data_IF_510493919909
#
_entry.id   IF_510493919909
#
_cell.length_a   1.000
_cell.length_b   1.000
_cell.length_c   1.000
_cell.angle_alpha   90.00
_cell.angle_beta   90.00
_cell.angle_gamma   90.00
#
_symmetry.space_group_name_H-M   'P 1'
#
loop_
_entity.id
_entity.type
_entity.pdbx_description
1 polymer ?
#
# COMPACT_ATOMS: atom_id res chain seq x y z
N UNK A 1 -12.47 33.01 63.80
CA UNK A 1 -13.06 32.46 62.65
C UNK A 1 -12.59 33.20 61.32
N UNK A 2 -11.26 32.33 60.77
CA UNK A 2 -10.84 32.76 59.63
C UNK A 2 -11.49 32.04 58.51
N UNK A 3 -12.05 32.37 57.52
CA UNK A 3 -12.33 31.93 56.12
C UNK A 3 -11.35 31.58 54.97
N UNK A 4 -10.93 30.87 54.81
CA UNK A 4 -10.18 30.15 53.74
C UNK A 4 -10.87 30.18 52.44
N UNK A 5 -9.96 31.33 51.76
CA UNK A 5 -10.01 31.51 50.57
C UNK A 5 -9.56 30.52 49.55
N UNK A 6 -10.59 29.56 49.13
CA UNK A 6 -10.04 28.18 48.05
C UNK A 6 -9.85 29.23 46.59
N UNK A 7 -8.84 29.94 46.13
CA UNK A 7 -8.65 30.32 45.39
C UNK A 7 -8.40 29.14 43.99
N UNK A 8 -9.53 28.97 43.44
CA UNK A 8 -9.38 27.35 42.31
C UNK A 8 -8.83 28.33 41.43
N UNK A 9 -7.35 27.83 41.02
CA UNK A 9 -7.03 28.11 39.85
C UNK A 9 -7.19 27.63 38.50
N UNK A 10 -8.06 28.74 37.68
CA UNK A 10 -8.49 27.65 36.75
C UNK A 10 -7.38 28.19 35.88
N UNK A 11 -6.35 26.84 35.68
CA UNK A 11 -5.72 27.33 34.50
C UNK A 11 -6.32 27.01 33.40
N UNK A 12 -6.25 28.34 32.37
CA UNK A 12 -6.29 28.53 31.17
C UNK A 12 -5.04 27.73 30.82
N UNK A 13 -5.37 26.40 30.17
CA UNK A 13 -4.80 25.98 28.96
C UNK A 13 -4.81 26.60 28.21
N UNK A 14 -3.81 27.53 27.51
CA UNK A 14 -3.62 28.01 26.38
C UNK A 14 -3.65 27.04 25.34
N UNK A 15 -4.87 26.53 24.75
CA UNK A 15 -4.87 25.87 23.60
C UNK A 15 -3.61 25.75 22.49
N UNK A 16 -2.47 24.57 22.74
CA UNK A 16 -1.49 25.24 21.76
C UNK A 16 -1.87 24.52 20.35
N UNK A 17 -3.17 24.35 19.62
CA UNK A 17 -3.53 24.83 18.85
C UNK A 17 -5.28 25.42 18.52
N UNK A 18 -5.37 26.36 17.41
CA UNK A 18 -6.03 26.77 16.93
C UNK A 18 -7.38 26.15 16.69
N UNK A 19 -7.56 24.62 16.50
CA UNK A 19 -8.58 24.05 16.14
C UNK A 19 -8.25 22.68 17.27
N UNK A 20 -9.57 22.37 17.45
CA UNK A 20 -9.60 20.90 18.31
C UNK A 20 -9.37 19.55 17.36
N UNK A 21 -8.85 18.88 18.66
CA UNK A 21 -8.13 17.57 17.73
C UNK A 21 -9.33 16.92 16.79
N UNK A 22 -10.59 17.05 16.70
CA UNK A 22 -12.06 16.58 15.93
C UNK A 22 -11.64 17.55 14.76
N UNK A 23 -11.93 18.96 15.21
CA UNK A 23 -11.62 19.55 13.75
C UNK A 23 -10.47 19.33 13.04
N UNK A 24 -9.32 18.91 13.70
CA UNK A 24 -7.72 18.53 13.00
C UNK A 24 -7.70 17.01 12.30
N UNK A 25 -8.78 16.20 12.73
CA UNK A 25 -8.89 14.96 12.64
C UNK A 25 -9.54 15.19 11.26
N UNK A 26 -10.96 15.99 11.25
CA UNK A 26 -11.58 15.53 9.59
C UNK A 26 -11.32 16.98 8.93
N UNK A 27 -10.51 18.14 8.90
CA UNK A 27 -9.93 18.62 7.95
C UNK A 27 -8.72 17.82 7.40
N UNK A 28 -8.08 17.17 7.97
CA UNK A 28 -7.35 15.80 7.48
C UNK A 28 -7.69 14.57 6.66
N UNK A 29 -8.33 14.38 6.58
CA UNK A 29 -9.72 13.41 6.29
C UNK A 29 -10.28 14.38 5.06
N UNK A 30 -10.92 15.71 5.30
CA UNK A 30 -11.35 16.37 4.01
C UNK A 30 -10.26 16.16 3.08
N UNK A 31 -8.91 16.75 3.30
CA UNK A 31 -7.69 17.04 2.79
C UNK A 31 -7.52 15.73 2.04
N UNK A 32 -7.22 14.26 2.78
CA UNK A 32 -6.80 13.09 2.24
C UNK A 32 -7.73 12.89 0.90
N UNK A 33 -9.09 12.81 1.15
CA UNK A 33 -9.93 12.81 0.18
C UNK A 33 -9.86 13.57 -1.10
N UNK A 34 -9.50 14.80 -1.10
CA UNK A 34 -9.28 15.85 -2.01
C UNK A 34 -7.73 15.61 -3.06
N UNK A 35 -7.46 15.16 -2.17
CA UNK A 35 -5.98 14.31 -3.00
C UNK A 35 -5.82 13.28 -3.30
N UNK A 36 -6.94 12.29 -3.00
CA UNK A 36 -7.19 10.93 -3.52
C UNK A 36 -8.12 11.20 -4.69
N UNK A 37 -9.06 11.87 -4.99
CA UNK A 37 -9.99 11.90 -5.70
C UNK A 37 -9.23 13.03 -6.96
N UNK A 38 -8.41 13.38 -7.07
CA UNK A 38 -7.17 14.33 -7.49
C UNK A 38 -6.65 14.07 -8.94
N UNK A 39 -5.97 13.34 -8.97
CA UNK A 39 -5.46 12.52 -9.52
C UNK A 39 -6.77 12.10 -10.97
N UNK A 40 -6.74 12.60 -11.99
CA UNK A 40 -7.51 12.75 -13.41
C UNK A 40 -7.54 11.29 -13.86
N UNK A 41 -6.63 10.75 -14.13
CA UNK A 41 -6.13 9.38 -14.47
C UNK A 41 -5.72 7.88 -13.88
N UNK A 42 -5.97 8.42 -12.00
CA UNK A 42 -5.71 7.93 -11.16
C UNK A 42 -4.43 7.52 -10.66
N UNK A 43 -3.91 6.71 -10.27
CA UNK A 43 -2.75 6.37 -9.33
C UNK A 43 -2.53 4.72 -9.54
N UNK A 44 -1.06 5.06 -9.95
CA UNK A 44 0.08 3.55 -9.90
C UNK A 44 0.25 3.46 -8.27
N UNK A 45 -0.20 2.33 -7.92
CA UNK A 45 -0.05 1.19 -6.94
C UNK A 45 0.97 0.52 -7.15
N UNK A 46 2.28 0.77 -6.21
CA UNK A 46 3.30 -0.59 -5.55
C UNK A 46 3.04 -0.49 -4.89
N UNK A 47 2.74 -2.27 -4.23
CA UNK A 47 2.69 -3.10 -2.67
C UNK A 47 3.28 -4.11 -3.16
N UNK A 48 3.88 -4.07 -1.81
CA UNK A 48 4.87 -5.35 -1.48
C UNK A 48 4.03 -6.13 -0.25
N UNK A 49 3.22 -6.98 -0.24
CA UNK A 49 2.46 -8.19 0.12
C UNK A 49 3.48 -8.55 1.54
N UNK A 50 2.87 -8.88 2.78
CA UNK A 50 3.68 -9.29 4.05
C UNK A 50 4.68 -8.18 4.67
N UNK A 51 4.98 -8.14 6.16
CA UNK A 51 6.15 -7.59 6.38
C UNK A 51 7.62 -7.95 5.82
N UNK A 52 7.34 -9.19 5.57
CA UNK A 52 9.18 -9.36 5.29
C UNK A 52 9.21 -9.31 3.23
N UNK A 53 8.17 -9.27 3.13
CA UNK A 53 8.31 -8.58 1.42
C UNK A 53 8.58 -10.17 1.11
N UNK A 54 7.95 -11.20 1.65
CA UNK A 54 8.39 -12.11 1.00
C UNK A 54 7.73 -12.74 -0.82
N UNK A 55 6.72 -12.10 -1.11
CA UNK A 55 6.00 -12.48 -1.91
C UNK A 55 6.46 -11.28 -3.11
N UNK A 56 7.49 -10.48 -2.52
CA UNK A 56 7.72 -9.25 -3.92
C UNK A 56 6.90 -8.66 -4.42
N UNK A 57 6.84 -7.68 -5.14
CA UNK A 57 5.96 -6.44 -5.50
C UNK A 57 5.07 -6.93 -6.37
N UNK A 58 3.39 -6.02 -6.73
CA UNK A 58 2.78 -5.75 -7.38
C UNK A 58 2.17 -4.16 -7.88
N UNK A 59 1.94 -4.60 -9.23
CA UNK A 59 1.32 -3.06 -9.46
C UNK A 59 0.14 -3.56 -9.90
N UNK A 60 -0.45 -2.08 -9.07
CA UNK A 60 -2.32 -1.75 -9.09
C UNK A 60 -2.22 -0.55 -9.81
N UNK A 61 -3.62 -0.11 -10.36
CA UNK A 61 -4.22 1.18 -10.22
C UNK A 61 -5.47 1.38 -10.05
N UNK A 62 -5.65 2.62 -9.24
CA UNK A 62 -6.36 2.61 -8.15
C UNK A 62 -7.04 4.11 -8.61
N UNK A 63 -8.55 4.21 -9.08
CA UNK A 63 -8.60 5.28 -9.33
C UNK A 63 -10.05 6.13 -8.16
N UNK A 64 -9.71 7.00 -7.42
CA UNK A 64 -11.21 7.21 -6.45
C UNK A 64 -11.66 8.19 -6.65
N UNK A 65 -13.50 8.17 -6.98
CA UNK A 65 -13.92 9.24 -6.64
C UNK A 65 -15.75 8.53 -6.00
N UNK A 66 -15.92 10.11 -5.09
CA UNK A 66 -17.41 9.63 -4.44
C UNK A 66 -17.67 8.79 -3.40
N UNK A 67 -16.44 8.47 -2.82
CA UNK A 67 -16.45 7.41 -1.71
C UNK A 67 -16.57 5.66 -2.79
N UNK A 68 -15.87 5.56 -3.77
CA UNK A 68 -15.83 4.42 -4.84
C UNK A 68 -14.64 4.65 -5.37
N UNK A 69 -13.75 3.66 -5.61
CA UNK A 69 -12.65 3.10 -5.84
C UNK A 69 -12.23 2.03 -7.12
N UNK A 70 -12.17 2.27 -8.18
CA UNK A 70 -11.97 1.37 -9.57
C UNK A 70 -10.44 1.19 -9.37
N UNK A 71 -10.50 -0.28 -9.73
CA UNK A 71 -8.74 -0.82 -9.02
C UNK A 71 -8.59 -1.55 -10.24
N UNK A 72 -7.71 -1.73 -10.75
CA UNK A 72 -7.32 -2.50 -11.85
C UNK A 72 -5.68 -3.19 -11.70
N UNK A 73 -5.24 -4.21 -11.83
CA UNK A 73 -4.17 -5.08 -11.20
C UNK A 73 -3.73 -5.99 -11.78
N UNK A 74 -2.03 -6.07 -12.16
CA UNK A 74 -1.39 -7.20 -12.98
C UNK A 74 -1.88 -8.41 -12.60
N UNK A 75 -2.41 -8.48 -11.61
CA UNK A 75 -2.79 -10.18 -11.35
C UNK A 75 -4.02 -10.90 -12.00
N UNK A 76 -4.59 -10.18 -12.55
CA UNK A 76 -5.73 -10.83 -13.66
C UNK A 76 -4.95 -11.35 -14.82
N UNK A 77 -5.88 -12.43 -15.74
CA UNK A 77 -5.37 -12.75 -16.98
C UNK A 77 -5.71 -11.82 -17.80
N UNK A 78 -6.26 -10.82 -17.59
CA UNK A 78 -7.26 -9.76 -18.61
C UNK A 78 -7.05 -8.48 -18.15
N UNK A 79 -5.80 -7.89 -18.64
CA UNK A 79 -5.45 -6.63 -18.19
C UNK A 79 -6.49 -5.06 -18.22
N UNK A 80 -7.29 -5.66 -19.02
CA UNK A 80 -8.66 -4.24 -19.05
C UNK A 80 -9.57 -4.69 -18.14
N UNK A 81 -9.50 -5.83 -17.29
CA UNK A 81 -10.58 -5.88 -16.17
C UNK A 81 -10.39 -5.46 -14.97
N UNK A 82 -11.67 -4.42 -14.89
CA UNK A 82 -11.45 -3.40 -13.56
C UNK A 82 -12.56 -3.93 -12.59
N UNK A 83 -12.58 -3.71 -11.20
CA UNK A 83 -13.19 -3.40 -10.54
C UNK A 83 -13.70 -2.20 -9.65
N UNK A 84 -14.92 -1.93 -9.61
CA UNK A 84 -14.89 -0.97 -8.22
C UNK A 84 -15.66 -1.40 -7.49
N UNK A 85 -15.67 -0.78 -5.84
CA UNK A 85 -16.07 -0.74 -4.32
C UNK A 85 -15.82 0.18 -3.78
N UNK A 86 -16.66 0.03 -2.57
CA UNK A 86 -16.43 1.14 -2.04
C UNK A 86 -15.62 1.52 -1.13
N UNK A 87 -14.87 2.81 -0.66
CA UNK A 87 -14.15 2.85 0.28
C UNK A 87 -14.56 4.40 1.15
N UNK A 88 -14.13 4.29 2.42
CA UNK A 88 -14.02 5.36 3.24
C UNK A 88 -12.98 6.04 3.82
N UNK A 89 -12.97 7.27 4.72
CA UNK A 89 -11.84 7.94 5.08
C UNK A 89 -12.47 7.38 6.50
N UNK A 90 -11.91 6.95 7.88
CA UNK A 90 -11.97 6.96 9.33
C UNK A 90 -10.79 7.72 9.78
N UNK A 91 -11.35 7.28 11.31
CA UNK A 91 -10.18 8.11 11.93
C UNK A 91 -9.57 6.56 12.96
N UNK A 92 -8.40 6.49 13.44
CA UNK A 92 -7.80 5.63 14.34
C UNK A 92 -6.84 6.50 15.46
N UNK A 93 -5.55 6.56 15.16
CA UNK A 93 -4.44 6.95 15.60
C UNK A 93 -3.62 7.88 14.49
N UNK A 94 -4.70 8.05 13.85
CA UNK A 94 -4.54 9.42 12.20
C UNK A 94 -5.69 8.73 11.10
N UNK A 95 -5.75 9.59 10.07
CA UNK A 95 -6.69 9.04 9.07
C UNK A 95 -6.31 7.71 8.65
N UNK A 96 -7.40 6.89 8.60
CA UNK A 96 -7.18 5.80 7.67
C UNK A 96 -8.44 6.19 6.86
N UNK A 97 -7.66 4.96 5.65
CA UNK A 97 -8.64 4.58 4.07
C UNK A 97 -8.97 3.26 4.45
N UNK A 98 -10.33 2.81 4.38
CA UNK A 98 -11.02 1.49 4.77
C UNK A 98 -11.27 1.21 2.91
N UNK A 99 -11.25 -0.40 2.45
CA UNK A 99 -11.91 -0.72 1.69
C UNK A 99 -13.37 -1.51 2.47
N UNK A 100 -14.25 -1.03 2.08
CA UNK A 100 -15.42 -1.02 2.88
C UNK A 100 -16.21 -2.28 2.17
N UNK A 101 -16.42 -2.17 0.94
CA UNK A 101 -16.74 -3.32 0.44
C UNK A 101 -15.91 -4.41 -0.47
N UNK A 102 -16.28 -5.78 -0.54
CA UNK A 102 -15.61 -6.41 -1.32
C UNK A 102 -14.78 -5.94 -2.57
N UNK A 103 -13.41 -6.60 -2.90
CA UNK A 103 -12.60 -5.89 -4.09
C UNK A 103 -11.98 -7.14 -4.46
N UNK A 104 -12.11 -7.87 -5.15
CA UNK A 104 -11.49 -9.77 -5.93
C UNK A 104 -9.52 -9.03 -6.26
N UNK A 105 -9.50 -7.65 -7.06
CA UNK A 105 -8.23 -7.64 -6.90
C UNK A 105 -7.42 -7.19 -5.82
N UNK A 106 -8.18 -6.14 -4.72
CA UNK A 106 -7.58 -6.38 -3.26
C UNK A 106 -7.51 -7.38 -2.45
N UNK A 107 -8.56 -8.18 -2.56
CA UNK A 107 -8.57 -9.20 -1.72
C UNK A 107 -8.00 -10.36 -1.75
N UNK A 108 -7.57 -10.78 -3.37
CA UNK A 108 -6.26 -11.50 -3.91
C UNK A 108 -5.28 -11.27 -2.73
N UNK A 109 -4.37 -10.49 -2.17
CA UNK A 109 -3.37 -10.07 -0.95
C UNK A 109 -3.90 -10.57 0.17
N UNK A 110 -5.59 -10.37 0.34
CA UNK A 110 -5.52 -10.27 1.87
C UNK A 110 -6.04 -11.76 2.21
N UNK A 111 -6.80 -12.45 1.20
CA UNK A 111 -7.37 -13.56 1.47
C UNK A 111 -6.71 -14.88 2.14
N UNK A 112 -7.06 -15.15 3.39
CA UNK A 112 -6.42 -16.56 4.00
C UNK A 112 -5.44 -17.49 3.55
N UNK A 113 -6.54 -17.81 1.75
CA UNK A 113 -6.22 -18.99 0.94
C UNK A 113 -6.38 -18.31 -0.36
N UNK A 114 -4.88 -17.78 -0.32
CA UNK A 114 -4.71 -16.72 -2.32
C UNK A 114 -5.45 -18.09 -3.03
N UNK A 115 -5.44 -17.45 -4.22
CA UNK A 115 -6.49 -18.13 -5.16
C UNK A 115 -5.17 -19.05 -5.77
N UNK A 116 -4.44 -18.38 -6.05
CA UNK A 116 -3.13 -19.22 -7.21
C UNK A 116 -2.31 -20.26 -5.83
N UNK A 117 -2.50 -20.13 -4.47
CA UNK A 117 -2.09 -21.11 -3.40
C UNK A 117 -0.71 -20.26 -2.90
N UNK A 118 -0.01 -19.01 -3.32
CA UNK A 118 0.66 -18.43 -2.91
C UNK A 118 0.27 -17.97 -1.48
N UNK A 119 1.98 -18.00 -0.73
CA UNK A 119 1.60 -17.86 0.68
C UNK A 119 1.57 -19.56 1.36
N UNK A 120 1.56 -18.95 2.75
CA UNK A 120 1.14 -19.80 3.67
C UNK A 120 -0.75 -20.00 3.91
N UNK A 121 -0.60 -21.39 4.18
CA UNK A 121 -2.21 -21.98 4.68
C UNK A 121 -2.88 -20.98 5.84
N UNK A 122 -3.96 -20.58 5.78
CA UNK A 122 -4.50 -19.61 6.64
C UNK A 122 -4.50 -17.90 6.90
N UNK A 123 -3.16 -18.24 5.95
CA UNK A 123 -2.19 -16.46 5.85
C UNK A 123 -2.21 -15.93 4.74
N UNK A 124 -2.26 -16.24 3.61
CA UNK A 124 -2.35 -16.08 2.22
C UNK A 124 -0.65 -15.32 1.81
N UNK A 125 -0.98 -13.96 1.23
CA UNK A 125 -0.01 -13.15 1.37
C UNK A 125 0.32 -12.18 2.41
N UNK A 126 -0.64 -12.39 3.54
CA UNK A 126 -0.63 -11.39 4.75
C UNK A 126 -0.93 -9.60 4.07
N UNK A 127 -2.09 -9.76 3.54
CA UNK A 127 -2.06 -8.13 3.07
C UNK A 127 -3.41 -7.60 3.65
N UNK A 128 -3.05 -5.66 3.71
CA UNK A 128 -4.23 -5.43 4.46
C UNK A 128 -5.15 -4.74 3.28
N UNK A 129 -6.88 -4.64 4.22
CA UNK A 129 -8.00 -3.77 3.63
C UNK A 129 -7.96 -2.32 4.30
N UNK A 130 -7.40 -2.03 5.56
CA UNK A 130 -7.35 -0.66 6.14
C UNK A 130 -5.89 -1.06 6.48
N UNK A 131 -6.07 1.12 6.48
CA UNK A 131 -4.89 1.68 6.24
C UNK A 131 -4.75 2.82 6.76
N UNK A 132 -3.33 2.71 7.71
CA UNK A 132 -3.75 4.23 8.01
C UNK A 132 -3.12 5.43 7.02
N UNK A 133 -3.23 6.28 6.98
CA UNK A 133 -2.66 7.40 5.66
C UNK A 133 -1.29 8.34 6.56
N UNK A 134 -0.04 7.82 5.77
CA UNK A 134 0.89 8.02 6.13
C UNK A 134 1.48 9.47 5.67
N UNK A 135 1.13 9.89 4.31
CA UNK A 135 1.33 10.77 3.73
C UNK A 135 0.26 10.96 2.78
N UNK A 136 0.20 12.14 2.32
CA UNK A 136 -0.86 12.92 1.38
C UNK A 136 -0.18 13.91 0.49
N UNK A 137 0.16 14.39 -1.02
CA UNK A 137 -0.05 15.00 -1.48
C UNK A 137 -0.05 15.13 -3.15
N UNK A 138 -0.37 15.86 -3.77
CA UNK A 138 -0.67 15.72 -5.38
C UNK A 138 0.57 14.74 -6.01
N UNK A 139 1.81 14.42 -5.49
CA UNK A 139 2.67 14.05 -5.91
C UNK A 139 3.11 12.81 -5.53
N UNK A 140 2.51 12.07 -4.11
CA UNK A 140 2.70 10.76 -3.97
C UNK A 140 1.45 10.55 -2.46
N UNK A 141 1.04 9.41 -2.40
CA UNK A 141 0.09 9.03 -1.29
C UNK A 141 0.66 7.39 -0.48
N UNK A 142 0.83 7.83 0.66
CA UNK A 142 1.44 6.75 1.57
C UNK A 142 0.66 6.45 2.29
N UNK A 143 0.39 4.84 2.38
CA UNK A 143 -0.55 4.05 2.82
C UNK A 143 0.16 3.49 3.46
N UNK A 144 -0.31 2.54 4.81
CA UNK A 144 0.42 2.04 5.40
C UNK A 144 -0.89 1.19 6.34
N UNK A 145 -0.44 -0.14 6.04
CA UNK A 145 -1.74 -1.51 6.50
C UNK A 145 -1.31 -1.45 7.92
N UNK A 146 -2.97 -1.34 8.89
CA UNK A 146 -2.90 -1.31 10.03
C UNK A 146 -2.32 -2.77 10.99
N UNK A 147 -2.64 -3.82 9.63
CA UNK A 147 -2.45 -5.66 10.79
C UNK A 147 -1.23 -5.80 10.69
N UNK A 148 -0.74 -5.64 9.13
CA UNK A 148 0.69 -6.15 8.69
C UNK A 148 1.99 -4.94 8.88
N UNK A 149 1.54 -3.84 8.54
CA UNK A 149 2.25 -2.74 8.49
C UNK A 149 2.91 -2.71 6.98
N UNK A 150 2.96 -3.48 5.95
CA UNK A 150 3.06 -3.34 4.74
C UNK A 150 2.72 -1.87 4.03
N UNK A 151 3.19 -1.39 2.90
CA UNK A 151 2.29 -0.22 2.32
C UNK A 151 2.27 -0.58 1.09
N UNK A 152 1.22 0.10 0.65
CA UNK A 152 0.61 1.35 -0.30
C UNK A 152 1.24 2.29 -0.86
N UNK A 153 2.09 2.71 -2.04
CA UNK A 153 2.81 4.18 -2.40
C UNK A 153 2.28 3.90 -3.83
N UNK A 154 1.42 5.01 -3.84
CA UNK A 154 0.81 5.55 -4.92
C UNK A 154 0.83 7.14 -5.62
N UNK A 155 1.25 6.73 -6.76
CA UNK A 155 2.21 8.03 -7.59
C UNK A 155 1.02 7.99 -8.88
N UNK A 156 0.77 9.41 -8.80
CA UNK A 156 -0.20 9.86 -9.99
C UNK A 156 0.14 9.61 -11.31
N UNK A 157 -1.22 9.17 -12.18
CA UNK A 157 -0.56 8.67 -13.35
C UNK A 157 -1.25 9.50 -14.55
N UNK A 158 -0.06 9.65 -15.68
CA UNK A 158 -0.54 10.92 -16.79
C UNK A 158 -1.73 10.32 -17.46
N UNK A 159 -2.43 12.19 -17.84
CA UNK A 159 -3.29 11.63 -18.58
C UNK A 159 -3.46 10.56 -20.07
N UNK A 160 -2.12 10.58 -20.45
CA UNK A 160 -2.24 9.48 -21.62
C UNK A 160 -1.29 8.03 -21.61
N UNK A 161 -1.23 7.65 -20.07
CA UNK A 161 -1.46 6.28 -19.66
C UNK A 161 -2.10 5.67 -19.84
N UNK A 162 -2.61 4.17 -20.37
CA UNK A 162 -3.41 3.34 -20.71
C UNK A 162 -3.01 1.92 -19.80
N UNK A 163 -3.36 2.22 -18.29
CA UNK A 163 -3.72 0.95 -17.97
C UNK A 163 -3.75 -0.29 -18.10
N UNK A 164 -4.54 -0.72 -19.04
CA UNK A 164 -4.46 -1.90 -19.53
C UNK A 164 -2.82 -2.84 -20.13
N UNK A 165 -2.44 -1.32 -20.94
CA UNK A 165 -1.02 -1.79 -21.53
C UNK A 165 -0.25 -2.17 -21.01
N UNK A 166 0.17 -0.94 -19.68
CA UNK A 166 0.90 -0.92 -18.37
C UNK A 166 0.99 -2.50 -17.62
N UNK A 167 -0.47 -2.64 -17.15
CA UNK A 167 -0.34 -4.12 -16.74
C UNK A 167 0.03 -5.08 -17.81
N UNK A 168 -0.48 -5.12 -19.22
CA UNK A 168 -0.01 -6.24 -19.84
C UNK A 168 1.64 -6.47 -19.68
N UNK A 169 2.29 -5.25 -19.96
CA UNK A 169 3.88 -4.84 -20.05
C UNK A 169 4.86 -5.24 -19.14
N UNK A 170 3.58 -4.93 -17.56
CA UNK A 170 4.13 -5.73 -16.21
C UNK A 170 3.89 -7.37 -16.13
N UNK A 171 3.32 -7.89 -16.81
CA UNK A 171 2.50 -9.15 -16.81
C UNK A 171 3.70 -10.03 -17.24
N UNK A 172 3.58 -9.34 -18.96
CA UNK A 172 5.08 -10.24 -19.78
C UNK A 172 6.32 -10.01 -19.15
N UNK A 173 7.13 -9.16 -18.64
CA UNK A 173 8.10 -8.70 -17.91
C UNK A 173 7.94 -10.06 -16.82
N UNK A 174 7.21 -10.32 -15.86
CA UNK A 174 7.00 -11.47 -14.99
C UNK A 174 7.23 -12.83 -15.51
N UNK A 175 6.62 -13.19 -16.52
CA UNK A 175 6.62 -14.01 -17.24
C UNK A 175 7.86 -14.21 -18.14
N UNK A 176 8.51 -13.46 -18.87
CA UNK A 176 9.91 -13.13 -19.09
C UNK A 176 11.07 -13.96 -18.31
N UNK A 177 10.99 -13.62 -17.28
CA UNK A 177 11.98 -13.38 -15.88
C UNK A 177 11.82 -14.72 -15.36
N UNK A 178 11.96 -15.91 -16.20
CA UNK A 178 12.17 -17.19 -16.28
C UNK A 178 13.06 -17.95 -16.67
N UNK A 179 14.05 -17.65 -15.84
CA UNK A 179 15.58 -18.06 -16.03
C UNK A 179 15.87 -19.49 -15.13
N UNK A 180 16.52 -20.21 -15.91
CA UNK A 180 17.43 -21.61 -14.85
C UNK A 180 18.10 -21.45 -13.72
N UNK A 181 18.74 -19.97 -14.27
CA UNK A 181 20.00 -19.19 -13.30
C UNK A 181 19.99 -17.94 -13.49
N UNK A 182 20.55 -17.05 -11.84
CA UNK A 182 20.96 -15.90 -11.43
C UNK A 182 21.65 -15.63 -10.98
N UNK A 183 22.89 -14.55 -11.51
CA UNK A 183 23.61 -14.12 -10.73
C UNK A 183 23.87 -12.87 -10.50
N UNK A 184 24.08 -11.76 -9.45
CA UNK A 184 24.58 -10.61 -9.16
C UNK A 184 26.43 -10.35 -9.14
N UNK A 185 26.52 -9.51 -10.11
CA UNK A 185 27.97 -8.87 -9.83
C UNK A 185 28.06 -7.88 -9.42
N UNK A 186 28.73 -7.67 -8.38
CA UNK A 186 28.59 -6.37 -7.47
C UNK A 186 30.58 -6.24 -7.21
N UNK A 187 30.82 -5.62 -7.80
CA UNK A 187 32.70 -5.47 -7.24
C UNK A 187 32.99 -6.46 -7.60
N UNK A 188 33.68 -6.53 -8.78
CA UNK A 188 33.90 -8.00 -9.45
C UNK A 188 33.69 -9.35 -9.03
N UNK A 189 33.07 -9.07 -7.90
CA UNK A 189 32.31 -10.37 -7.30
C UNK A 189 30.85 -11.02 -7.84
N UNK A 190 30.81 -12.46 -8.36
CA UNK A 190 29.60 -12.77 -8.79
C UNK A 190 29.46 -13.67 -7.86
N UNK A 191 27.89 -13.36 -7.11
CA UNK A 191 27.13 -13.84 -6.17
C UNK A 191 25.92 -14.75 -6.61
N UNK A 192 25.67 -16.04 -6.77
CA UNK A 192 24.45 -16.61 -7.17
C UNK A 192 23.15 -16.40 -6.48
N UNK A 193 22.27 -16.46 -7.16
CA UNK A 193 20.68 -15.88 -6.93
C UNK A 193 19.91 -16.87 -7.45
N UNK A 194 18.71 -17.54 -6.23
CA UNK A 194 17.52 -18.39 -6.96
C UNK A 194 16.47 -17.26 -6.91
N UNK A 195 15.56 -17.08 -7.51
CA UNK A 195 14.27 -16.70 -8.02
C UNK A 195 12.84 -17.25 -7.06
N UNK A 196 12.58 -16.96 -6.06
CA UNK A 196 10.77 -17.32 -5.85
C UNK A 196 10.10 -16.17 -5.33
N UNK A 197 9.06 -16.61 -6.03
CA UNK A 197 8.25 -15.49 -6.49
C UNK A 197 8.84 -14.23 -7.12
N UNK A 198 8.57 -13.00 -6.25
CA UNK A 198 9.46 -11.73 -6.98
C UNK A 198 10.25 -11.45 -5.98
N UNK A 199 11.15 -12.42 -5.53
CA UNK A 199 12.22 -11.91 -4.56
C UNK A 199 13.59 -13.27 -4.97
N UNK A 200 14.77 -12.34 -5.20
CA UNK A 200 15.98 -13.23 -4.98
C UNK A 200 16.36 -13.23 -3.97
N UNK A 201 16.93 -14.63 -3.68
CA UNK A 201 17.84 -14.68 -2.41
C UNK A 201 19.30 -15.10 -2.92
N UNK A 202 19.91 -14.32 -2.78
CA UNK A 202 21.51 -14.08 -2.97
C UNK A 202 22.09 -14.78 -2.44
N UNK A 203 22.92 -15.82 -2.74
CA UNK A 203 23.73 -16.37 -1.72
C UNK A 203 25.57 -15.85 -1.14
N UNK A 204 25.57 -14.65 -0.88
CA UNK A 204 26.70 -14.44 -0.23
C UNK A 204 28.21 -14.99 0.37
N UNK A 205 27.67 -16.34 1.09
CA UNK A 205 28.44 -17.16 1.29
C UNK A 205 27.50 -18.47 1.93
N UNK A 206 28.41 -19.60 2.25
CA UNK A 206 27.52 -20.58 2.88
C UNK A 206 26.17 -20.97 4.08
N UNK A 207 26.80 -19.39 4.67
CA UNK A 207 25.74 -19.15 6.16
C UNK A 207 25.01 -17.90 5.38
N UNK A 208 25.35 -17.09 4.98
CA UNK A 208 24.78 -15.69 4.44
C UNK A 208 23.48 -15.65 3.28
N UNK A 209 22.61 -15.49 3.72
CA UNK A 209 21.61 -15.41 2.40
C UNK A 209 20.88 -13.65 2.12
N UNK A 210 20.77 -13.01 1.56
CA UNK A 210 20.20 -11.81 1.45
C UNK A 210 19.60 -11.96 0.34
N UNK A 211 18.35 -11.72 0.76
CA UNK A 211 16.86 -11.74 -0.12
C UNK A 211 16.44 -10.07 -0.02
N UNK A 212 16.56 -9.98 -1.58
CA UNK A 212 15.76 -8.65 -2.81
C UNK A 212 14.39 -8.63 -3.14
N UNK A 213 13.39 -8.53 -2.46
CA UNK A 213 12.33 -8.36 -3.44
C UNK A 213 12.37 -7.29 -4.75
N UNK A 214 11.63 -7.24 -5.37
CA UNK A 214 11.47 -6.68 -6.54
C UNK A 214 10.09 -6.39 -6.75
N UNK A 215 9.73 -5.55 -7.75
CA UNK A 215 8.27 -5.27 -8.77
C UNK A 215 8.81 -5.02 -9.98
N UNK A 216 7.89 -5.59 -11.03
CA UNK A 216 8.59 -5.15 -12.56
C UNK A 216 7.95 -3.87 -13.21
#
# INVERSE_FOLDING_TARGET
>A
AIPALLTSCLFDEEDLFDKSASERIEAAKQEAKTVLESAENGWHVRYFPSPTQEFGGYNLFFKFSEGSVTVASEIESNPSITETSLYSLGEDLGVTLNFDTKNSLINYFVHPKNPDNIGSTYKGMEGDYKFTVMETSAAMVVLRGIITGNYYILTPVSADTDWSEDLETYRNNAEDMSFNTYSFVVKDKTYSATLTNRRFAVKIDSETTVYAPFIY
#
